data_IF_641533547732
#
_entry.id   IF_641533547732
#
_cell.length_a   1.000
_cell.length_b   1.000
_cell.length_c   1.000
_cell.angle_alpha   90.00
_cell.angle_beta   90.00
_cell.angle_gamma   90.00
#
_symmetry.space_group_name_H-M   'P 1'
#
loop_
_entity.id
_entity.type
_entity.pdbx_description
1 polymer ?
#
# COMPACT_ATOMS: atom_id res chain seq x y z
N UNK A 1 24.12 16.07 37.89
CA UNK A 1 23.27 15.64 38.60
C UNK A 1 22.52 16.25 37.93
N UNK A 2 20.87 15.73 38.25
CA UNK A 2 19.34 15.35 37.28
C UNK A 2 18.70 16.11 38.23
N UNK A 3 17.54 18.01 38.24
CA UNK A 3 16.92 17.84 38.93
C UNK A 3 16.23 16.81 40.06
N UNK A 4 15.82 16.77 40.85
CA UNK A 4 14.74 16.04 41.45
C UNK A 4 13.63 15.54 41.12
N UNK A 5 12.95 16.49 40.33
CA UNK A 5 11.87 16.24 39.56
C UNK A 5 11.72 15.14 38.63
N UNK A 6 12.98 15.10 37.53
CA UNK A 6 13.47 14.10 36.61
C UNK A 6 14.15 13.12 36.92
N UNK A 7 14.57 12.85 38.48
CA UNK A 7 15.22 11.15 38.89
C UNK A 7 14.14 10.34 38.97
N UNK A 8 12.88 10.28 39.01
CA UNK A 8 12.31 9.21 38.79
C UNK A 8 11.90 8.73 37.48
N UNK A 9 12.13 9.45 36.68
CA UNK A 9 11.74 9.23 35.42
C UNK A 9 13.22 8.39 34.93
N UNK A 10 14.42 9.04 35.38
CA UNK A 10 15.78 8.27 35.11
C UNK A 10 15.82 6.89 35.62
N UNK A 11 15.67 6.52 36.64
CA UNK A 11 15.46 5.38 37.42
C UNK A 11 14.49 4.87 36.53
N UNK A 12 13.34 5.08 36.26
CA UNK A 12 12.67 4.22 35.63
C UNK A 12 13.14 3.87 34.16
N UNK A 13 13.80 4.59 33.44
CA UNK A 13 14.58 4.14 32.20
C UNK A 13 15.56 3.78 32.37
N UNK A 14 16.55 3.50 33.52
CA UNK A 14 17.45 2.58 33.82
C UNK A 14 17.10 1.54 34.18
N UNK A 15 15.82 1.23 34.98
CA UNK A 15 15.43 -0.06 35.05
C UNK A 15 15.14 -0.71 34.20
N UNK A 16 14.48 -0.19 32.92
CA UNK A 16 13.72 -0.38 32.09
C UNK A 16 14.96 -0.99 31.11
N UNK A 17 16.11 -0.27 30.58
CA UNK A 17 17.13 -0.42 29.77
C UNK A 17 17.91 -1.70 30.25
N UNK A 18 18.21 -2.01 31.57
CA UNK A 18 18.66 -3.13 32.25
C UNK A 18 17.88 -4.45 32.21
N UNK A 19 16.46 -4.08 32.50
CA UNK A 19 15.85 -5.44 32.20
C UNK A 19 15.89 -6.00 30.71
N UNK A 20 15.57 -4.81 29.73
CA UNK A 20 15.57 -5.54 28.18
C UNK A 20 16.80 -5.96 28.00
N UNK A 21 17.91 -5.83 28.74
CA UNK A 21 19.56 -6.35 28.45
C UNK A 21 19.43 -7.68 28.92
N UNK A 22 18.99 -8.24 30.11
CA UNK A 22 18.22 -9.19 30.88
C UNK A 22 17.91 -10.23 29.63
N UNK A 23 16.53 -9.90 29.25
CA UNK A 23 16.15 -10.21 28.37
C UNK A 23 16.88 -10.91 26.65
N UNK A 24 17.34 -9.36 26.10
CA UNK A 24 18.00 -9.83 25.02
C UNK A 24 19.14 -8.93 25.44
N UNK A 25 20.30 -9.88 25.43
CA UNK A 25 21.91 -9.93 26.22
C UNK A 25 22.48 -9.03 25.00
N UNK A 26 22.29 -9.00 23.53
CA UNK A 26 22.93 -8.56 22.34
C UNK A 26 21.90 -6.89 22.21
N UNK A 27 20.74 -7.27 22.00
CA UNK A 27 20.45 -5.65 21.61
C UNK A 27 19.28 -5.01 22.42
N UNK A 28 19.33 -5.77 23.92
CA UNK A 28 18.46 -5.36 24.92
C UNK A 28 17.32 -4.14 24.04
N UNK A 29 17.35 -3.38 24.60
CA UNK A 29 16.15 -1.85 24.21
C UNK A 29 16.55 -1.32 22.73
N UNK A 30 17.57 -1.67 21.83
CA UNK A 30 17.97 -1.25 20.70
C UNK A 30 17.07 -2.30 19.60
N UNK A 31 17.06 -3.75 19.88
CA UNK A 31 16.07 -4.62 19.32
C UNK A 31 14.65 -4.15 19.45
N UNK A 32 13.84 -3.38 20.46
CA UNK A 32 12.97 -2.90 20.35
C UNK A 32 12.35 -1.86 19.72
N UNK A 33 13.67 -0.52 20.01
CA UNK A 33 13.87 0.76 18.55
C UNK A 33 13.58 0.14 17.19
N UNK A 34 14.40 -1.33 16.84
CA UNK A 34 15.22 -1.23 15.85
C UNK A 34 13.12 -2.01 15.06
N UNK A 35 12.80 -2.92 16.03
CA UNK A 35 11.50 -3.04 15.55
C UNK A 35 9.91 -2.19 15.18
N UNK A 36 10.51 -1.29 16.72
CA UNK A 36 9.21 -0.10 15.99
C UNK A 36 9.92 0.69 14.73
N UNK A 37 11.52 1.30 14.55
CA UNK A 37 11.41 1.45 13.08
C UNK A 37 10.78 0.69 12.00
N UNK A 38 11.14 -0.20 12.17
CA UNK A 38 10.70 -1.34 10.73
C UNK A 38 9.30 -1.33 10.77
N UNK A 39 8.36 -1.44 11.94
CA UNK A 39 6.75 -1.26 11.63
C UNK A 39 6.38 -0.04 11.29
N UNK A 40 7.42 1.18 11.56
CA UNK A 40 6.95 2.25 11.02
C UNK A 40 7.01 2.55 9.64
N UNK A 41 8.08 1.79 8.96
CA UNK A 41 8.84 1.87 7.25
C UNK A 41 7.05 0.98 6.73
N UNK A 42 7.15 0.08 7.52
CA UNK A 42 5.89 -1.44 6.97
C UNK A 42 4.82 -0.14 7.04
N UNK A 43 3.96 0.17 8.36
CA UNK A 43 2.92 1.30 7.93
C UNK A 43 2.86 2.72 6.71
N UNK A 44 3.92 3.17 7.05
CA UNK A 44 4.47 4.25 5.73
C UNK A 44 4.16 3.88 4.25
N UNK A 45 4.69 2.66 4.17
CA UNK A 45 4.66 1.87 3.05
C UNK A 45 3.18 1.38 2.61
N UNK A 46 2.12 0.78 3.69
CA UNK A 46 1.05 0.81 3.51
C UNK A 46 -0.14 1.91 3.05
N UNK A 47 0.47 3.00 4.10
CA UNK A 47 0.12 4.43 3.58
C UNK A 47 0.14 4.90 1.93
N UNK A 48 1.06 4.62 1.73
CA UNK A 48 1.79 5.35 0.19
C UNK A 48 1.07 4.66 -0.86
N UNK A 49 0.94 3.02 -0.67
CA UNK A 49 -0.17 2.53 -1.57
C UNK A 49 -1.54 2.89 -1.29
N UNK A 50 -2.14 2.83 -0.08
CA UNK A 50 -3.36 3.48 0.05
C UNK A 50 -3.90 4.34 -0.50
N UNK A 51 -3.09 5.90 -0.01
CA UNK A 51 -2.82 7.10 -1.03
C UNK A 51 -3.09 6.89 -2.45
N UNK A 52 -2.34 6.03 -3.11
CA UNK A 52 -2.11 5.54 -4.60
C UNK A 52 -3.45 5.29 -5.26
N UNK A 53 -3.98 4.32 -4.47
CA UNK A 53 -5.13 4.12 -4.77
C UNK A 53 -6.29 4.43 -4.82
N UNK A 54 -6.24 5.40 -3.85
CA UNK A 54 -7.43 6.45 -3.60
C UNK A 54 -7.40 7.49 -4.76
N UNK A 55 -5.88 7.84 -4.71
CA UNK A 55 -5.76 8.83 -6.42
C UNK A 55 -5.81 8.36 -7.40
N UNK A 56 -5.87 6.94 -7.69
CA UNK A 56 -6.09 6.22 -9.02
C UNK A 56 -7.74 6.20 -9.26
N UNK A 57 -8.16 5.88 -8.21
CA UNK A 57 -10.17 6.05 -8.41
C UNK A 57 -10.58 7.36 -8.54
N UNK A 58 -10.00 8.45 -7.74
CA UNK A 58 -9.83 9.69 -8.34
C UNK A 58 -10.22 9.90 -9.69
N UNK A 59 -9.02 9.82 -10.11
CA UNK A 59 -8.56 10.39 -11.91
C UNK A 59 -9.46 9.24 -12.49
N UNK A 60 -10.06 7.89 -12.38
CA UNK A 60 -10.56 7.44 -13.00
C UNK A 60 -12.51 8.10 -13.14
N UNK A 61 -12.67 8.06 -11.98
CA UNK A 61 -14.08 9.13 -11.73
C UNK A 61 -13.78 10.27 -12.40
N UNK A 62 -13.00 11.05 -12.09
CA UNK A 62 -12.92 12.42 -13.01
C UNK A 62 -12.21 12.56 -14.25
N UNK A 63 -12.82 11.20 -14.90
CA UNK A 63 -12.53 11.04 -16.92
C UNK A 63 -13.97 11.74 -17.11
N UNK A 64 -13.80 12.92 -17.39
CA UNK A 64 -15.31 13.58 -18.34
C UNK A 64 -15.34 12.58 -19.32
N UNK A 65 -16.51 12.19 -19.49
CA UNK A 65 -17.09 11.78 -20.72
C UNK A 65 -16.88 12.44 -21.35
N UNK A 66 -15.72 12.05 -22.50
CA UNK A 66 -15.90 12.94 -24.17
C UNK A 66 -16.74 12.59 -24.30
N UNK A 67 -18.47 13.59 -24.03
CA UNK A 67 -19.23 14.35 -25.14
C UNK A 67 -18.31 15.15 -25.44
N UNK A 68 -19.07 15.08 -27.48
CA UNK A 68 -18.55 15.94 -28.26
C UNK A 68 -17.24 15.49 -28.56
N UNK A 69 -17.10 15.10 -30.27
CA UNK A 69 -17.41 14.96 -31.28
C UNK A 69 -16.40 14.10 -32.80
N UNK A 70 -17.62 14.14 -34.14
CA UNK A 70 -18.68 14.91 -34.13
C UNK A 70 -19.86 13.89 -34.82
N UNK A 71 -20.87 14.35 -35.15
CA UNK A 71 -22.47 14.39 -35.39
C UNK A 71 -22.31 15.09 -37.08
N UNK A 72 -22.72 13.79 -37.71
CA UNK A 72 -22.93 14.24 -39.06
C UNK A 72 -24.40 14.35 -39.44
N UNK A 73 -24.78 15.29 -38.91
CA UNK A 73 -26.54 15.69 -40.02
C UNK A 73 -26.40 15.90 -40.70
N UNK A 74 -27.54 14.89 -41.50
CA UNK A 74 -27.78 15.53 -42.82
C UNK A 74 -29.00 13.85 -42.86
N UNK A 75 -30.05 14.17 -43.35
CA UNK A 75 -31.28 13.54 -43.11
C UNK A 75 -31.53 12.44 -44.60
N UNK A 76 -31.60 11.77 -44.55
CA UNK A 76 -32.26 10.65 -45.94
C UNK A 76 -32.67 9.34 -45.50
N UNK A 77 -34.07 8.87 -44.63
CA UNK A 77 -34.89 7.96 -45.19
C UNK A 77 -34.30 6.27 -45.01
N UNK A 78 -34.54 5.28 -44.19
CA UNK A 78 -34.92 4.18 -44.78
C UNK A 78 -33.76 3.05 -44.58
N UNK A 79 -34.28 2.37 -43.26
CA UNK A 79 -34.32 0.82 -42.67
C UNK A 79 -33.33 0.31 -41.67
N UNK A 80 -34.35 0.24 -40.62
CA UNK A 80 -33.65 -1.22 -39.92
C UNK A 80 -33.69 -2.31 -40.71
N UNK A 81 -33.09 -3.85 -40.71
CA UNK A 81 -32.65 -4.42 -39.67
C UNK A 81 -31.59 -4.59 -38.54
N UNK A 82 -31.37 -5.35 -37.45
CA UNK A 82 -30.48 -5.47 -36.60
C UNK A 82 -29.95 -6.90 -36.27
N UNK A 83 -28.72 -7.07 -35.66
CA UNK A 83 -27.67 -7.36 -35.55
C UNK A 83 -26.53 -8.35 -35.77
N UNK A 84 -25.22 -8.00 -35.49
CA UNK A 84 -24.35 -9.00 -35.64
C UNK A 84 -23.19 -9.31 -34.68
N UNK A 85 -23.52 -9.94 -33.63
CA UNK A 85 -22.61 -10.44 -32.44
C UNK A 85 -21.07 -11.23 -32.79
N UNK A 86 -20.21 -11.02 -32.99
CA UNK A 86 -19.05 -11.54 -32.80
C UNK A 86 -17.91 -11.00 -32.21
N UNK A 87 -17.81 -11.66 -31.00
CA UNK A 87 -16.87 -11.56 -30.01
C UNK A 87 -15.35 -12.01 -30.30
N UNK A 88 -14.45 -10.93 -29.98
CA UNK A 88 -13.12 -11.81 -29.37
C UNK A 88 -11.85 -11.25 -29.23
N UNK A 89 -12.36 -10.71 -27.47
CA UNK A 89 -10.74 -10.71 -26.67
C UNK A 89 -10.20 -9.28 -26.72
N UNK A 90 -10.61 -7.84 -26.18
CA UNK A 90 -10.25 -6.82 -25.62
C UNK A 90 -9.81 -7.44 -24.71
N UNK A 91 -8.69 -7.79 -24.20
CA UNK A 91 -8.73 -7.89 -22.96
C UNK A 91 -8.02 -6.61 -21.98
N UNK A 92 -8.30 -6.22 -21.19
CA UNK A 92 -8.30 -5.45 -20.00
C UNK A 92 -6.49 -5.37 -19.92
N UNK A 93 -5.46 -4.01 -20.03
CA UNK A 93 -4.36 -3.97 -20.13
C UNK A 93 -3.54 -4.43 -18.16
N UNK A 94 -4.77 -4.58 -17.32
CA UNK A 94 -4.45 -5.19 -15.93
C UNK A 94 -4.13 -6.14 -15.50
N UNK A 95 -4.08 -7.49 -16.34
CA UNK A 95 -3.73 -8.45 -15.92
C UNK A 95 -2.32 -8.80 -15.92
N UNK A 96 -1.28 -8.29 -15.09
CA UNK A 96 -0.04 -8.86 -14.59
C UNK A 96 -0.53 -10.07 -13.91
N UNK A 97 -0.80 -11.03 -14.21
CA UNK A 97 -0.37 -12.12 -13.53
C UNK A 97 0.80 -12.46 -12.79
N UNK A 98 0.84 -11.62 -11.60
CA UNK A 98 1.86 -11.94 -10.57
C UNK A 98 1.74 -13.22 -10.11
N UNK A 99 1.82 -14.38 -10.80
CA UNK A 99 3.15 -15.52 -10.45
C UNK A 99 3.86 -15.16 -9.59
N UNK A 100 3.97 -15.02 -8.48
CA UNK A 100 5.23 -14.98 -7.59
C UNK A 100 5.11 -17.01 -7.30
N UNK A 101 6.07 -17.40 -8.36
CA UNK A 101 6.47 -18.60 -8.16
C UNK A 101 7.04 -18.84 -6.33
N UNK A 102 6.45 -19.50 -5.41
CA UNK A 102 6.51 -19.91 -4.27
C UNK A 102 7.73 -20.46 -4.47
N UNK A 103 9.05 -20.01 -4.97
CA UNK A 103 10.41 -20.44 -4.25
C UNK A 103 10.70 -20.63 -2.75
N UNK A 104 10.33 -21.08 -1.76
CA UNK A 104 11.21 -21.99 -0.34
C UNK A 104 12.41 -21.28 -0.55
N UNK A 105 12.62 -20.29 0.04
CA UNK A 105 13.69 -19.93 1.49
C UNK A 105 13.01 -19.76 2.51
N UNK A 106 12.83 -20.78 3.75
CA UNK A 106 13.76 -20.87 4.12
C UNK A 106 14.38 -20.20 5.44
N UNK A 107 13.49 -20.88 6.40
CA UNK A 107 13.43 -20.78 7.87
C UNK A 107 15.28 -19.33 8.18
N UNK A 108 13.73 -18.50 8.74
CA UNK A 108 14.33 -17.43 9.82
C UNK A 108 13.55 -17.38 11.11
N UNK A 109 14.16 -18.42 12.10
CA UNK A 109 13.71 -18.26 13.64
C UNK A 109 15.40 -17.36 14.22
N UNK A 110 15.02 -15.72 14.54
CA UNK A 110 15.13 -15.44 15.20
C UNK A 110 14.02 -14.01 15.52
#
# INVERSE_FOLDING_TARGET
DLPMHQRGDAVSSMVYEANARVRDLVYGCVGAISSLQQQIDVLQTQLALAQAEVAHLRVRQNRPFSSYGPRPNSPTNSGFPSPKTLDSHAKPIFDMDMVMDHASYGSSMW
#
